data_IF_600740879157
#
_entry.id   IF_600740879157
#
_cell.length_a   1.000
_cell.length_b   1.000
_cell.length_c   1.000
_cell.angle_alpha   90.00
_cell.angle_beta   90.00
_cell.angle_gamma   90.00
#
_symmetry.space_group_name_H-M   'P 1'
#
loop_
_entity.id
_entity.type
_entity.pdbx_description
1 polymer ?
#
# COMPACT_ATOMS: atom_id res chain seq x y z
N UNK A 1 14.49 -35.91 -56.45
CA UNK A 1 14.47 -34.68 -56.25
C UNK A 1 14.05 -34.61 -54.67
N UNK A 2 14.95 -34.30 -53.34
CA UNK A 2 13.82 -34.38 -52.31
C UNK A 2 13.58 -32.81 -51.53
N UNK A 3 12.25 -32.51 -51.80
CA UNK A 3 12.26 -31.71 -51.19
C UNK A 3 12.24 -31.47 -49.76
N UNK A 4 13.65 -30.48 -49.14
CA UNK A 4 13.28 -30.04 -48.46
C UNK A 4 12.39 -29.64 -47.66
N UNK A 5 11.54 -29.68 -46.97
CA UNK A 5 10.82 -28.89 -46.49
C UNK A 5 11.52 -28.38 -44.63
N UNK A 6 11.80 -26.92 -45.38
CA UNK A 6 11.93 -26.23 -44.58
C UNK A 6 10.43 -25.87 -43.50
N UNK A 7 10.37 -26.75 -42.40
CA UNK A 7 9.98 -26.31 -41.17
C UNK A 7 9.96 -24.62 -40.87
N UNK A 8 8.67 -24.08 -41.38
CA UNK A 8 8.95 -22.85 -40.81
C UNK A 8 9.07 -22.30 -39.24
N UNK A 9 10.34 -21.66 -39.27
CA UNK A 9 10.33 -21.22 -37.85
C UNK A 9 9.42 -20.77 -36.77
N UNK A 10 9.23 -21.44 -35.76
CA UNK A 10 8.24 -21.17 -35.04
C UNK A 10 8.61 -19.66 -34.34
N UNK A 11 7.22 -18.57 -34.76
CA UNK A 11 7.56 -17.04 -34.44
C UNK A 11 8.37 -17.20 -33.24
N UNK A 12 8.40 -17.50 -31.58
CA UNK A 12 8.55 -17.74 -30.59
C UNK A 12 9.88 -18.17 -30.65
N UNK A 13 10.39 -19.00 -31.38
CA UNK A 13 11.57 -19.15 -31.64
C UNK A 13 12.44 -18.64 -32.41
N UNK A 14 12.05 -17.66 -33.03
CA UNK A 14 12.64 -16.46 -33.65
C UNK A 14 12.93 -15.22 -32.70
N UNK A 15 11.61 -15.11 -31.74
CA UNK A 15 11.96 -13.77 -31.03
C UNK A 15 12.57 -14.66 -30.01
N UNK A 16 12.57 -15.50 -29.01
CA UNK A 16 13.81 -16.54 -28.48
C UNK A 16 14.77 -16.07 -28.49
N UNK A 17 15.42 -16.33 -29.87
CA UNK A 17 17.27 -16.22 -30.42
C UNK A 17 17.69 -14.74 -30.00
N UNK A 18 16.41 -13.52 -30.48
CA UNK A 18 16.62 -12.31 -30.23
C UNK A 18 16.34 -11.81 -28.64
N UNK A 19 16.17 -12.51 -27.68
CA UNK A 19 16.42 -12.10 -26.47
C UNK A 19 17.46 -12.39 -25.72
N UNK A 20 18.33 -13.45 -26.14
CA UNK A 20 19.95 -13.85 -26.17
C UNK A 20 21.22 -12.75 -27.00
N UNK A 21 20.16 -11.59 -27.28
CA UNK A 21 21.07 -10.19 -28.09
C UNK A 21 22.54 -9.79 -26.85
N UNK A 22 23.40 -9.50 -27.19
CA UNK A 22 23.88 -8.55 -26.58
C UNK A 22 23.25 -6.92 -26.90
N UNK A 23 22.52 -6.84 -27.65
CA UNK A 23 21.77 -5.25 -27.81
C UNK A 23 20.33 -5.65 -26.82
N UNK A 24 20.25 -4.40 -25.88
CA UNK A 24 19.44 -3.73 -25.20
C UNK A 24 18.11 -3.44 -26.28
N UNK A 25 18.19 -3.20 -27.05
CA UNK A 25 17.52 -2.80 -28.03
C UNK A 25 16.48 -3.94 -28.96
N UNK A 26 17.73 -4.82 -29.47
CA UNK A 26 16.77 -5.93 -29.96
C UNK A 26 15.99 -6.70 -28.45
N UNK A 27 16.59 -6.46 -27.41
CA UNK A 27 16.18 -7.44 -27.01
C UNK A 27 14.76 -7.04 -26.31
N UNK A 28 14.79 -5.85 -26.38
CA UNK A 28 13.33 -5.29 -25.76
C UNK A 28 12.64 -5.00 -26.98
N UNK A 29 12.54 -4.70 -28.32
CA UNK A 29 11.68 -4.87 -29.77
C UNK A 29 11.46 -6.75 -29.46
N UNK A 30 11.74 -7.51 -29.13
CA UNK A 30 11.41 -9.58 -28.97
C UNK A 30 11.08 -9.22 -28.02
N UNK A 31 10.91 -8.86 -26.56
CA UNK A 31 9.90 -8.88 -25.40
C UNK A 31 9.15 -8.24 -25.70
N UNK A 32 8.43 -7.38 -26.45
CA UNK A 32 7.82 -6.58 -26.84
C UNK A 32 6.89 -6.96 -27.56
N UNK A 33 7.22 -7.34 -28.41
CA UNK A 33 6.64 -8.57 -29.48
C UNK A 33 5.80 -9.46 -28.37
N UNK A 34 6.21 -10.35 -27.88
CA UNK A 34 5.88 -11.24 -27.07
C UNK A 34 4.76 -10.69 -26.26
N UNK A 35 4.98 -9.56 -25.66
CA UNK A 35 3.85 -9.08 -24.52
C UNK A 35 2.69 -9.05 -25.76
N UNK A 36 3.14 -8.53 -27.37
CA UNK A 36 1.68 -8.01 -27.33
C UNK A 36 0.95 -9.34 -28.76
N UNK A 37 1.44 -10.81 -28.60
CA UNK A 37 1.14 -11.67 -28.67
C UNK A 37 -0.19 -12.34 -28.08
N UNK A 38 -1.03 -12.85 -29.10
CA UNK A 38 -2.24 -13.68 -28.32
C UNK A 38 -1.56 -15.16 -27.76
N UNK A 39 -0.92 -15.37 -27.06
CA UNK A 39 -0.91 -16.95 -26.76
C UNK A 39 -1.99 -18.01 -26.28
N UNK A 40 -1.59 -19.04 -26.92
CA UNK A 40 -2.69 -19.97 -26.44
C UNK A 40 -1.64 -20.87 -25.49
N UNK A 41 -2.26 -21.97 -24.99
CA UNK A 41 -2.01 -22.88 -23.72
C UNK A 41 -0.52 -23.39 -24.38
N UNK A 42 0.03 -24.23 -25.13
CA UNK A 42 0.64 -24.50 -25.61
C UNK A 42 1.95 -23.45 -25.80
N UNK A 43 1.68 -22.14 -26.67
CA UNK A 43 2.77 -21.19 -27.02
C UNK A 43 3.34 -20.62 -25.08
N UNK A 44 1.80 -20.46 -24.28
CA UNK A 44 2.39 -20.03 -23.09
C UNK A 44 3.23 -20.80 -22.11
N UNK A 45 2.83 -22.35 -22.06
CA UNK A 45 3.80 -23.24 -21.51
C UNK A 45 5.43 -23.71 -22.17
N UNK A 46 5.42 -22.75 -23.33
CA UNK A 46 6.57 -23.01 -24.33
C UNK A 46 7.12 -21.72 -23.75
N UNK A 47 6.61 -20.44 -23.57
CA UNK A 47 7.55 -19.58 -23.00
C UNK A 47 7.41 -19.42 -21.46
N UNK A 48 6.92 -20.11 -20.48
CA UNK A 48 7.34 -20.50 -19.34
C UNK A 48 8.71 -21.14 -19.53
N UNK A 49 8.68 -22.47 -20.45
CA UNK A 49 9.78 -23.55 -19.84
C UNK A 49 11.37 -22.58 -20.50
N UNK A 50 10.95 -21.06 -21.45
CA UNK A 50 11.99 -20.47 -21.97
C UNK A 50 12.83 -19.90 -20.63
N UNK A 51 11.70 -19.16 -20.09
CA UNK A 51 11.83 -18.57 -18.92
C UNK A 51 12.81 -18.41 -17.70
N UNK A 52 13.55 -20.43 -17.63
CA UNK A 52 14.37 -21.24 -17.21
C UNK A 52 16.02 -20.75 -18.12
N UNK A 53 16.19 -19.94 -18.84
CA UNK A 53 17.12 -20.12 -19.71
C UNK A 53 17.73 -18.49 -19.06
N UNK A 54 19.38 -18.82 -19.29
CA UNK A 54 20.16 -17.75 -18.81
C UNK A 54 19.92 -16.77 -20.26
N UNK A 55 20.08 -15.00 -19.72
CA UNK A 55 19.58 -13.77 -20.17
C UNK A 55 20.51 -13.04 -20.07
N UNK A 56 21.41 -12.42 -20.93
CA UNK A 56 21.58 -10.98 -20.39
C UNK A 56 21.35 -10.43 -19.28
N UNK A 57 22.04 -9.80 -18.17
CA UNK A 57 21.62 -9.19 -17.07
C UNK A 57 21.47 -7.71 -17.61
N UNK A 58 20.26 -7.64 -16.87
CA UNK A 58 19.42 -6.31 -16.82
C UNK A 58 19.49 -5.22 -15.85
N UNK A 59 19.76 -3.78 -16.53
CA UNK A 59 20.14 -3.03 -15.66
C UNK A 59 19.29 -2.71 -14.57
N UNK A 60 17.92 -2.48 -14.79
CA UNK A 60 16.85 -2.62 -14.02
C UNK A 60 16.08 -3.61 -13.34
N UNK A 61 15.60 -4.11 -12.44
CA UNK A 61 15.32 -5.56 -12.03
C UNK A 61 13.72 -5.71 -12.95
N UNK A 62 13.16 -4.37 -13.41
CA UNK A 62 11.76 -4.67 -14.10
C UNK A 62 12.17 -4.64 -15.76
N UNK A 63 13.99 -5.45 -16.47
CA UNK A 63 13.82 -5.52 -17.41
C UNK A 63 14.70 -7.00 -17.24
N UNK A 64 14.15 -7.94 -16.34
CA UNK A 64 14.68 -9.24 -16.42
C UNK A 64 13.82 -9.63 -17.16
N UNK A 65 14.08 -10.37 -18.13
CA UNK A 65 13.53 -10.83 -19.61
C UNK A 65 13.23 -12.66 -18.70
N UNK A 66 13.60 -13.20 -17.88
CA UNK A 66 12.88 -14.56 -17.42
C UNK A 66 11.79 -13.77 -16.39
N UNK A 67 11.22 -12.96 -15.93
CA UNK A 67 10.33 -12.44 -15.13
C UNK A 67 9.40 -12.35 -16.02
N UNK A 68 9.99 -11.10 -16.87
CA UNK A 68 8.87 -10.50 -18.10
C UNK A 68 8.32 -11.87 -18.98
N UNK A 69 8.70 -13.20 -19.19
CA UNK A 69 8.28 -14.13 -19.89
C UNK A 69 7.39 -14.73 -19.27
N UNK A 70 7.67 -14.87 -17.37
CA UNK A 70 6.60 -15.36 -16.31
C UNK A 70 5.24 -14.54 -16.84
N UNK A 71 5.32 -13.31 -16.71
CA UNK A 71 4.28 -12.01 -16.71
C UNK A 71 3.91 -11.97 -17.80
N UNK A 72 4.28 -12.00 -18.87
CA UNK A 72 3.34 -12.56 -20.44
C UNK A 72 2.48 -13.72 -20.43
N UNK A 73 2.81 -14.74 -19.26
CA UNK A 73 1.83 -15.76 -19.14
C UNK A 73 0.42 -15.21 -18.34
N UNK A 74 0.93 -14.38 -17.52
CA UNK A 74 -0.04 -14.65 -16.28
C UNK A 74 -1.39 -13.41 -16.63
N UNK A 75 -0.83 -12.79 -17.60
CA UNK A 75 -2.34 -11.85 -18.08
C UNK A 75 -3.67 -12.93 -18.41
N UNK A 76 -3.10 -13.48 -19.37
CA UNK A 76 -4.15 -14.91 -19.56
C UNK A 76 -4.13 -16.14 -18.69
N UNK A 77 -4.24 -16.45 -17.50
CA UNK A 77 -3.88 -17.42 -16.79
C UNK A 77 -4.37 -18.32 -17.32
N UNK A 78 -4.07 -19.65 -17.56
CA UNK A 78 -4.54 -20.82 -17.98
C UNK A 78 -3.87 -22.09 -16.43
N UNK A 79 -4.94 -22.98 -15.83
CA UNK A 79 -4.75 -23.76 -14.84
C UNK A 79 -3.34 -24.81 -14.97
N UNK A 80 -3.51 -25.15 -16.37
CA UNK A 80 -1.84 -25.81 -16.63
C UNK A 80 -0.81 -25.38 -16.26
N UNK A 81 -0.65 -24.16 -16.31
CA UNK A 81 0.80 -23.29 -16.17
C UNK A 81 1.20 -22.88 -14.69
N UNK A 82 0.15 -23.53 -13.68
CA UNK A 82 0.74 -23.89 -12.64
C UNK A 82 1.36 -25.29 -12.33
N UNK A 83 0.91 -26.14 -12.66
CA UNK A 83 2.46 -27.48 -12.90
C UNK A 83 3.46 -26.67 -13.51
N UNK A 84 3.44 -26.20 -14.71
CA UNK A 84 4.24 -25.52 -15.42
C UNK A 84 5.69 -24.83 -14.69
N UNK A 85 5.14 -23.75 -13.93
CA UNK A 85 6.10 -23.10 -13.14
C UNK A 85 6.67 -23.41 -11.90
N UNK A 86 6.16 -24.42 -11.33
CA UNK A 86 6.16 -25.55 -10.13
C UNK A 86 7.19 -26.52 -10.34
N UNK A 87 7.33 -26.87 -12.03
CA UNK A 87 8.41 -27.68 -12.42
C UNK A 87 9.44 -27.18 -12.77
N UNK A 88 9.90 -25.73 -12.97
CA UNK A 88 10.79 -25.26 -13.48
C UNK A 88 11.07 -23.85 -12.00
N UNK A 89 10.65 -23.65 -11.57
CA UNK A 89 11.06 -23.09 -10.35
C UNK A 89 12.48 -23.12 -9.57
N UNK A 90 12.92 -24.25 -9.75
CA UNK A 90 14.27 -23.78 -9.09
C UNK A 90 15.73 -23.81 -10.15
N UNK A 91 15.10 -23.65 -11.62
CA UNK A 91 15.82 -23.15 -12.60
C UNK A 91 15.81 -21.88 -12.55
N UNK A 92 14.84 -21.01 -11.95
CA UNK A 92 14.52 -19.70 -12.58
C UNK A 92 15.55 -18.77 -11.62
N UNK A 93 15.73 -17.35 -12.35
CA UNK A 93 16.70 -16.44 -10.92
C UNK A 93 15.74 -16.10 -10.27
N UNK A 94 15.91 -14.62 -9.22
CA UNK A 94 15.04 -14.39 -8.29
C UNK A 94 14.16 -13.65 -8.57
N UNK A 95 14.46 -12.66 -9.76
CA UNK A 95 13.55 -12.09 -9.99
C UNK A 95 11.91 -12.74 -10.70
N UNK A 96 12.26 -13.24 -11.55
CA UNK A 96 11.06 -14.52 -12.38
C UNK A 96 10.71 -15.24 -11.18
N UNK A 97 11.42 -15.89 -10.26
CA UNK A 97 10.62 -16.55 -9.03
C UNK A 97 9.65 -15.57 -8.35
N UNK A 98 10.65 -14.51 -7.77
CA UNK A 98 9.03 -13.17 -7.81
C UNK A 98 7.70 -13.35 -8.69
N UNK A 99 7.78 -13.38 -10.03
CA UNK A 99 6.66 -12.94 -10.77
C UNK A 99 6.31 -14.20 -10.72
N UNK A 100 6.61 -15.64 -10.78
CA UNK A 100 6.27 -16.76 -10.21
C UNK A 100 5.03 -16.47 -8.81
N UNK A 101 5.94 -16.29 -7.89
CA UNK A 101 4.75 -16.28 -6.65
C UNK A 101 3.75 -15.56 -6.73
N UNK A 102 3.93 -14.03 -7.14
CA UNK A 102 2.90 -12.71 -7.54
C UNK A 102 2.26 -13.37 -8.95
N UNK A 103 2.46 -14.61 -9.51
CA UNK A 103 0.99 -14.91 -10.81
C UNK A 103 0.47 -15.66 -9.53
N UNK A 104 0.80 -16.86 -8.91
CA UNK A 104 0.28 -17.84 -8.44
C UNK A 104 -1.10 -17.34 -7.01
N UNK A 105 -0.14 -15.74 -6.34
CA UNK A 105 -0.82 -15.50 -5.47
C UNK A 105 -2.26 -14.56 -6.27
N UNK A 106 -2.23 -14.03 -7.12
CA UNK A 106 -3.11 -13.24 -8.30
C UNK A 106 -4.21 -14.20 -8.98
N UNK A 107 -3.78 -15.39 -9.41
CA UNK A 107 -4.53 -16.52 -9.92
C UNK A 107 -5.92 -16.87 -8.57
N UNK A 108 -7.14 -16.88 -9.17
CA UNK A 108 -8.39 -16.92 -8.60
C UNK A 108 -8.43 -18.25 -8.91
N UNK A 109 -7.34 -19.44 -8.08
CA UNK A 109 -7.39 -20.89 -8.02
C UNK A 109 -7.04 -21.36 -7.03
N UNK A 110 -7.16 -22.71 -6.25
CA UNK A 110 -7.29 -23.47 -4.86
C UNK A 110 -5.68 -23.99 -5.19
N UNK A 111 -5.61 -24.10 -6.11
CA UNK A 111 -4.51 -25.19 -6.50
C UNK A 111 -3.21 -24.06 -6.65
N UNK A 112 -3.41 -23.21 -7.14
CA UNK A 112 -2.48 -21.85 -7.40
C UNK A 112 -2.23 -21.45 -5.90
N UNK A 113 -3.13 -20.91 -4.94
CA UNK A 113 -2.06 -21.10 -3.18
C UNK A 113 -2.32 -21.91 -2.92
N UNK A 114 -2.40 -23.53 -3.04
CA UNK A 114 -1.62 -24.68 -2.81
C UNK A 114 -0.40 -24.32 -3.05
N UNK A 115 -0.18 -24.07 -4.51
CA UNK A 115 1.53 -24.02 -4.82
C UNK A 115 2.60 -22.43 -5.02
N UNK A 116 1.49 -21.41 -4.19
CA UNK A 116 2.24 -20.44 -3.89
C UNK A 116 2.96 -20.59 -2.18
N UNK A 117 2.03 -21.42 -1.05
CA UNK A 117 3.08 -21.45 -0.41
C UNK A 117 3.55 -22.58 -0.55
N UNK A 118 3.68 -23.49 -1.51
CA UNK A 118 4.78 -24.62 -1.60
C UNK A 118 6.21 -23.88 -1.91
N UNK A 119 5.79 -23.21 -2.88
CA UNK A 119 7.08 -22.32 -3.48
C UNK A 119 7.66 -21.45 -2.37
N UNK A 120 6.65 -20.72 -2.02
CA UNK A 120 7.15 -19.14 -0.98
C UNK A 120 8.19 -20.40 0.38
N UNK A 121 7.75 -21.44 0.24
CA UNK A 121 8.28 -22.05 1.54
C UNK A 121 9.70 -22.47 1.21
N UNK A 122 10.28 -22.62 -0.16
CA UNK A 122 11.59 -23.03 -0.50
C UNK A 122 12.23 -21.36 -0.11
N UNK A 123 11.81 -20.55 -0.34
CA UNK A 123 12.75 -19.01 -0.45
C UNK A 123 12.47 -17.60 0.38
N UNK A 124 11.48 -17.86 1.03
CA UNK A 124 11.05 -17.30 2.16
C UNK A 124 12.09 -16.41 2.85
N UNK A 125 12.87 -17.19 3.18
CA UNK A 125 14.23 -16.48 4.30
C UNK A 125 15.12 -15.62 3.76
N UNK A 126 15.10 -15.44 1.93
CA UNK A 126 16.18 -14.41 1.04
C UNK A 126 14.92 -13.46 0.63
N UNK A 127 13.66 -13.46 0.83
CA UNK A 127 13.12 -12.34 0.48
C UNK A 127 12.89 -11.32 1.03
N UNK A 128 13.22 -10.18 0.51
CA UNK A 128 13.14 -8.60 1.10
C UNK A 128 11.44 -8.30 1.50
N UNK A 129 10.80 -8.39 0.43
CA UNK A 129 9.33 -8.28 0.18
C UNK A 129 8.35 -9.49 -0.30
N UNK A 130 7.12 -9.43 0.25
CA UNK A 130 6.88 -10.69 0.41
C UNK A 130 5.55 -10.64 -1.26
N UNK A 131 6.03 -11.71 -2.04
CA UNK A 131 5.06 -11.63 -3.39
C UNK A 131 3.32 -11.71 -3.33
N UNK A 132 2.62 -10.91 -2.54
CA UNK A 132 1.31 -11.45 -2.29
C UNK A 132 0.47 -11.22 -3.41
N UNK A 133 0.89 -10.52 -4.94
CA UNK A 133 0.04 -10.27 -6.31
C UNK A 133 -1.17 -8.77 -5.31
N UNK A 134 -2.08 -9.91 -6.17
CA UNK A 134 -3.34 -8.75 -5.52
C UNK A 134 -4.55 -9.27 -4.18
N UNK A 135 -3.94 -9.50 -3.32
CA UNK A 135 -4.14 -10.56 -2.21
C UNK A 135 -4.82 -9.60 -1.34
N UNK A 136 -4.51 -8.35 -1.18
CA UNK A 136 -4.74 -7.41 -0.20
C UNK A 136 -6.24 -6.59 -1.21
N UNK A 137 -6.20 -6.66 -2.44
CA UNK A 137 -7.28 -5.95 -2.66
C UNK A 137 -8.74 -7.29 -3.25
N UNK A 138 -8.01 -8.23 -3.45
CA UNK A 138 -9.16 -9.51 -3.25
C UNK A 138 -8.64 -10.33 -2.65
N UNK A 139 -9.08 -10.75 -1.30
CA UNK A 139 -8.73 -11.82 -0.24
C UNK A 139 -9.62 -13.19 -0.53
N UNK A 140 -9.08 -13.90 -0.74
CA UNK A 140 -9.35 -15.24 -0.90
C UNK A 140 -8.68 -16.44 -0.50
N UNK A 141 -9.39 -17.26 -0.47
CA UNK A 141 -8.90 -18.77 0.28
C UNK A 141 -8.34 -19.01 1.36
N UNK A 142 -8.95 -18.03 2.46
CA UNK A 142 -8.19 -17.91 3.86
C UNK A 142 -8.24 -19.80 4.53
N UNK A 143 -8.98 -20.22 4.31
CA UNK A 143 -8.70 -22.19 4.81
C UNK A 143 -7.35 -22.55 3.95
N UNK A 144 -6.72 -22.09 3.14
CA UNK A 144 -5.32 -22.40 2.06
C UNK A 144 -4.35 -21.90 2.65
N UNK A 145 -4.78 -20.09 2.72
CA UNK A 145 -3.73 -19.36 3.46
C UNK A 145 -3.16 -19.35 4.90
N UNK A 146 -3.73 -19.47 5.57
CA UNK A 146 -3.92 -19.31 6.72
C UNK A 146 -4.22 -21.06 7.54
N UNK A 147 -3.68 -21.23 8.41
CA UNK A 147 -2.10 -20.29 9.24
C UNK A 147 -1.23 -20.38 8.47
N UNK A 148 -0.95 -21.32 7.34
CA UNK A 148 0.40 -21.34 6.61
C UNK A 148 1.21 -20.44 6.35
N UNK A 149 0.87 -19.52 5.87
CA UNK A 149 1.79 -18.35 5.87
C UNK A 149 2.49 -17.73 6.92
N UNK A 150 1.61 -17.96 8.09
CA UNK A 150 2.18 -17.17 9.27
C UNK A 150 3.87 -17.75 9.50
N UNK A 151 4.08 -18.96 9.43
CA UNK A 151 5.03 -19.46 9.29
C UNK A 151 6.53 -18.64 8.84
N UNK A 152 6.20 -18.01 7.72
CA UNK A 152 6.93 -17.01 7.28
C UNK A 152 7.51 -16.01 7.97
N UNK A 153 6.54 -15.57 8.99
CA UNK A 153 6.98 -14.46 10.05
C UNK A 153 8.60 -14.36 10.52
N UNK A 154 9.07 -15.93 10.61
CA UNK A 154 10.72 -15.92 11.02
C UNK A 154 11.02 -14.87 10.16
N UNK A 155 10.88 -14.98 9.03
CA UNK A 155 11.56 -13.48 8.46
C UNK A 155 10.81 -12.56 8.56
N UNK A 156 11.99 -11.43 9.33
CA UNK A 156 11.46 -10.24 9.63
C UNK A 156 11.26 -8.87 8.42
N UNK A 157 11.90 -9.57 7.47
CA UNK A 157 11.77 -8.57 6.46
C UNK A 157 10.47 -8.36 5.47
N UNK A 158 10.11 -9.67 5.70
CA UNK A 158 8.28 -9.99 5.48
C UNK A 158 7.20 -10.09 6.56
N UNK A 159 7.77 -10.09 7.39
CA UNK A 159 7.20 -9.97 8.84
C UNK A 159 5.50 -9.13 8.91
N UNK A 160 6.03 -7.97 9.07
CA UNK A 160 4.91 -7.09 8.66
C UNK A 160 4.15 -6.74 7.71
N UNK A 161 4.61 -7.35 6.33
CA UNK A 161 3.90 -7.84 5.23
C UNK A 161 2.88 -8.80 5.61
N UNK A 162 3.13 -9.60 5.81
CA UNK A 162 2.35 -11.28 6.53
C UNK A 162 1.06 -10.81 7.17
N UNK A 163 1.43 -10.11 8.65
CA UNK A 163 0.88 -9.53 9.38
C UNK A 163 -0.40 -8.38 8.85
N UNK A 164 0.07 -7.81 7.68
CA UNK A 164 -0.71 -6.69 7.10
C UNK A 164 -1.84 -7.22 6.06
N UNK A 165 -1.16 -8.34 5.53
CA UNK A 165 -1.90 -9.59 4.91
C UNK A 165 -3.52 -10.50 5.71
N UNK A 166 -2.88 -10.75 6.76
CA UNK A 166 -3.68 -10.97 8.14
C UNK A 166 -4.66 -9.85 8.59
N UNK A 167 -4.16 -9.12 9.12
CA UNK A 167 -4.83 -7.43 9.12
C UNK A 167 -6.36 -6.96 7.79
N UNK A 168 -5.79 -7.42 7.01
CA UNK A 168 -6.84 -7.13 5.92
C UNK A 168 -7.76 -8.58 5.91
N UNK A 169 -7.36 -9.37 6.17
CA UNK A 169 -8.34 -10.92 5.78
C UNK A 169 -9.35 -10.87 7.29
N UNK A 170 -8.69 -9.79 8.55
CA UNK A 170 -9.63 -10.02 9.80
C UNK A 170 -10.81 -8.79 9.23
N UNK A 171 -9.97 -7.24 8.71
CA UNK A 171 -11.16 -6.45 8.50
C UNK A 171 -12.35 -6.85 7.65
N UNK A 172 -12.12 -7.83 6.96
CA UNK A 172 -12.99 -8.69 5.74
C UNK A 172 -13.78 -9.94 6.32
N UNK A 173 -13.69 -9.99 7.67
CA UNK A 173 -14.51 -11.21 8.24
C UNK A 173 -14.45 -12.29 7.67
N UNK A 174 -12.85 -12.76 7.03
CA UNK A 174 -12.70 -13.73 6.53
C UNK A 174 -11.62 -14.63 7.13
N UNK A 175 -11.21 -14.09 8.50
CA UNK A 175 -10.76 -15.13 9.44
C UNK A 175 -11.10 -15.14 10.72
N UNK A 176 -10.90 -15.36 11.79
CA UNK A 176 -11.30 -15.50 13.12
C UNK A 176 -10.08 -15.71 14.05
N UNK A 177 -9.98 -15.38 15.38
CA UNK A 177 -8.84 -15.56 16.20
C UNK A 177 -8.56 -17.06 16.54
N UNK A 178 -9.07 -17.70 15.90
CA UNK A 178 -8.88 -19.13 15.72
C UNK A 178 -7.47 -19.66 14.86
N UNK A 179 -7.77 -18.94 13.75
CA UNK A 179 -6.57 -19.05 12.42
C UNK A 179 -5.19 -18.86 13.70
N UNK A 180 -5.06 -18.01 14.60
CA UNK A 180 -4.30 -18.00 15.60
C UNK A 180 -3.19 -18.59 16.13
N UNK A 181 -3.96 -19.78 16.19
CA UNK A 181 -4.01 -20.56 17.80
C UNK A 181 -2.65 -21.13 17.88
N UNK A 182 -2.20 -21.87 16.58
CA UNK A 182 -0.38 -22.25 16.60
C UNK A 182 0.21 -21.19 17.01
N UNK A 183 0.04 -19.79 16.36
CA UNK A 183 1.20 -18.68 15.92
C UNK A 183 1.00 -17.78 16.95
N UNK A 184 0.00 -17.58 18.12
CA UNK A 184 -0.97 -16.60 19.09
C UNK A 184 0.84 -16.30 19.43
N UNK A 185 1.16 -17.03 20.25
CA UNK A 185 2.33 -16.69 21.30
C UNK A 185 3.42 -16.28 20.48
N UNK A 186 3.80 -15.63 19.39
CA UNK A 186 4.72 -15.88 18.45
C UNK A 186 4.15 -14.37 18.18
N UNK A 187 3.16 -14.23 18.00
CA UNK A 187 2.33 -12.84 17.05
C UNK A 187 2.23 -11.78 18.58
N UNK A 188 2.15 -12.55 19.71
CA UNK A 188 1.89 -11.20 21.26
C UNK A 188 3.66 -10.90 21.48
N UNK A 189 4.20 -11.71 21.01
CA UNK A 189 5.87 -11.70 21.60
C UNK A 189 6.48 -10.54 20.47
N UNK A 190 6.19 -11.00 19.49
CA UNK A 190 6.02 -9.70 17.91
C UNK A 190 5.27 -8.67 18.06
N UNK A 191 4.72 -8.27 18.80
CA UNK A 191 3.68 -7.03 19.04
C UNK A 191 4.20 -6.58 20.08
N UNK A 192 4.55 -7.05 21.19
CA UNK A 192 5.36 -6.53 22.43
C UNK A 192 6.95 -5.89 21.97
N UNK A 193 7.63 -6.87 21.26
CA UNK A 193 8.99 -6.39 20.62
C UNK A 193 8.68 -5.14 19.31
N UNK A 194 7.49 -4.73 19.41
CA UNK A 194 7.37 -3.79 18.38
C UNK A 194 7.04 -2.36 18.81
N UNK A 195 6.30 -2.92 19.96
CA UNK A 195 5.87 -1.77 21.61
C UNK A 195 7.08 -0.83 22.00
N UNK A 196 7.83 -1.89 22.21
CA UNK A 196 9.22 -1.98 22.96
C UNK A 196 10.32 -0.68 21.72
N UNK A 197 10.42 -1.25 20.83
CA UNK A 197 11.02 -0.53 19.45
C UNK A 197 10.94 0.56 19.55
N UNK A 198 9.17 1.11 19.61
CA UNK A 198 8.73 2.39 19.33
C UNK A 198 8.63 3.00 20.61
N UNK A 199 8.79 2.27 21.84
CA UNK A 199 9.23 3.37 22.85
C UNK A 199 10.35 3.95 23.51
N UNK A 200 11.25 2.96 22.61
CA UNK A 200 12.80 3.16 23.01
C UNK A 200 13.34 3.99 22.14
N UNK A 201 12.53 4.22 20.95
CA UNK A 201 13.22 4.92 19.80
C UNK A 201 13.43 6.01 20.27
N UNK A 202 14.62 6.70 19.88
CA UNK A 202 15.24 7.92 19.84
C UNK A 202 15.46 8.56 18.29
N UNK A 203 14.67 9.88 18.44
CA UNK A 203 14.42 10.69 17.19
C UNK A 203 15.82 11.77 16.92
N UNK A 204 16.63 11.37 16.00
CA UNK A 204 17.88 12.14 15.55
C UNK A 204 17.95 13.32 15.30
N UNK A 205 16.87 13.67 14.72
CA UNK A 205 16.61 14.89 14.23
C UNK A 205 15.65 15.36 14.98
N UNK A 206 15.51 17.06 14.72
CA UNK A 206 14.61 17.84 14.70
C UNK A 206 13.19 17.68 14.95
N UNK A 207 12.62 16.90 13.84
CA UNK A 207 11.46 16.01 13.18
C UNK A 207 11.55 15.03 13.32
N UNK A 208 10.50 14.38 13.34
CA UNK A 208 10.53 12.25 13.13
C UNK A 208 10.50 12.29 11.69
N UNK A 209 9.91 13.35 10.81
CA UNK A 209 9.34 13.48 9.31
C UNK A 209 10.91 13.42 8.47
N UNK A 210 11.64 13.87 9.46
CA UNK A 210 13.33 13.72 8.77
C UNK A 210 14.08 12.48 9.26
N UNK A 211 13.75 11.70 9.94
CA UNK A 211 14.15 10.43 10.15
C UNK A 211 13.84 9.15 9.66
N UNK A 212 14.41 9.12 8.62
CA UNK A 212 13.69 7.65 7.68
C UNK A 212 13.92 6.38 8.65
N UNK A 213 14.40 5.99 9.59
CA UNK A 213 14.43 5.02 10.31
C UNK A 213 13.15 5.00 11.00
N UNK A 214 12.67 6.02 11.81
CA UNK A 214 11.60 5.99 12.35
C UNK A 214 10.27 6.08 11.80
N UNK A 215 10.20 6.68 10.22
CA UNK A 215 9.50 6.63 9.33
C UNK A 215 8.76 4.89 8.79
N UNK A 216 10.07 4.28 8.80
CA UNK A 216 9.98 3.11 8.55
C UNK A 216 9.57 2.09 9.74
N UNK A 217 10.11 2.30 10.85
CA UNK A 217 9.33 2.11 11.88
C UNK A 217 8.07 1.93 12.20
N UNK A 218 7.30 3.46 12.07
CA UNK A 218 5.97 4.07 12.18
C UNK A 218 4.92 3.47 11.71
N UNK A 219 5.53 3.23 10.15
CA UNK A 219 4.90 2.40 8.96
C UNK A 219 4.75 0.97 9.27
N UNK A 220 5.70 0.27 9.91
CA UNK A 220 5.60 -0.85 10.36
C UNK A 220 4.89 -1.43 11.47
N UNK A 221 4.92 -0.58 12.55
CA UNK A 221 4.31 -0.55 13.63
C UNK A 221 2.91 -0.30 13.80
N UNK A 222 2.31 0.38 12.78
CA UNK A 222 0.69 0.95 12.84
C UNK A 222 0.04 -0.37 12.36
N UNK A 223 0.81 -1.90 11.77
CA UNK A 223 0.20 -3.20 11.19
C UNK A 223 0.38 -3.33 12.07
N UNK A 224 1.14 -3.62 13.47
CA UNK A 224 1.40 -4.86 15.14
C UNK A 224 0.49 -4.20 15.71
N UNK A 225 0.08 -2.79 15.92
CA UNK A 225 -0.94 -2.08 16.65
C UNK A 225 -2.04 -2.22 16.08
N UNK A 226 -2.54 -2.33 15.37
CA UNK A 226 -3.63 -2.54 14.22
C UNK A 226 -4.21 -3.88 14.63
N UNK A 227 -2.97 -4.90 14.00
CA UNK A 227 -2.97 -6.61 14.44
C UNK A 227 -3.84 -6.62 16.09
N UNK A 228 -3.43 -5.93 16.65
CA UNK A 228 -3.31 -6.10 18.27
C UNK A 228 -4.47 -6.09 18.67
N UNK A 229 -5.42 -4.90 18.38
CA UNK A 229 -6.77 -4.94 18.45
C UNK A 229 -7.70 -6.33 17.79
N UNK A 230 -6.99 -7.46 17.44
CA UNK A 230 -7.82 -9.09 17.41
C UNK A 230 -7.49 -9.98 17.96
N UNK A 231 -6.53 -9.53 19.00
CA UNK A 231 -5.37 -10.23 19.92
C UNK A 231 -6.08 -10.22 21.51
N UNK A 232 -6.98 -10.47 21.64
CA UNK A 232 -7.62 -10.28 23.08
C UNK A 232 -6.47 -11.14 24.10
N UNK A 233 -5.32 -10.47 24.94
CA UNK A 233 -4.69 -10.91 26.04
C UNK A 233 -4.11 -9.90 26.63
N UNK A 234 -3.76 -10.16 28.25
CA UNK A 234 -3.71 -9.16 28.79
C UNK A 234 -1.98 -8.07 29.32
N UNK A 235 -1.15 -9.11 28.23
CA UNK A 235 0.11 -8.42 27.90
C UNK A 235 -0.14 -7.54 26.55
N UNK A 236 -0.78 -7.95 25.95
CA UNK A 236 -1.11 -6.86 24.26
C UNK A 236 -1.83 -5.86 25.16
N UNK A 237 -2.78 -5.61 26.29
CA UNK A 237 -3.62 -5.01 26.65
C UNK A 237 -3.18 -3.66 27.08
N UNK A 238 -1.71 -4.49 28.24
CA UNK A 238 -0.84 -3.52 29.19
C UNK A 238 0.11 -2.29 28.10
N UNK A 239 0.37 -3.38 26.81
CA UNK A 239 1.59 -3.12 26.16
C UNK A 239 0.51 -1.35 25.33
N UNK A 240 -0.48 -1.64 24.64
CA UNK A 240 -1.51 -0.84 24.07
C UNK A 240 -1.63 0.74 25.04
N UNK A 241 -1.74 0.33 26.17
CA UNK A 241 -2.11 1.27 27.56
C UNK A 241 -0.85 2.37 27.33
N UNK A 242 0.68 1.31 27.38
CA UNK A 242 1.64 1.98 27.46
C UNK A 242 1.59 2.73 26.49
N UNK A 243 1.68 2.64 25.13
CA UNK A 243 1.41 3.20 23.52
C UNK A 243 0.77 4.59 24.03
N UNK A 244 -0.18 4.70 24.44
CA UNK A 244 -1.23 6.11 24.74
C UNK A 244 0.05 7.24 25.51
N UNK A 245 1.16 6.98 26.09
CA UNK A 245 2.09 8.26 26.20
C UNK A 245 2.85 8.23 24.66
N UNK A 246 3.23 7.53 23.68
CA UNK A 246 3.75 7.91 22.54
C UNK A 246 3.11 9.52 22.60
N UNK A 247 4.06 10.65 21.64
CA UNK A 247 3.80 11.74 20.77
C UNK A 247 4.11 11.43 19.46
N UNK A 248 3.88 10.56 18.66
CA UNK A 248 3.00 10.10 17.35
C UNK A 248 1.81 9.90 17.81
N UNK A 249 1.46 10.91 16.99
CA UNK A 249 -0.58 10.79 16.70
C UNK A 249 -0.98 9.22 16.39
N UNK A 250 -0.30 8.91 15.35
CA UNK A 250 -0.77 7.98 14.04
C UNK A 250 -0.68 6.32 14.56
N UNK A 251 0.47 6.34 15.78
CA UNK A 251 0.36 5.28 16.53
C UNK A 251 -0.27 5.28 18.02
N UNK A 252 -0.30 6.56 18.30
CA UNK A 252 -1.74 6.75 19.35
C UNK A 252 -2.78 6.44 18.85
N UNK A 253 -3.36 6.59 17.84
CA UNK A 253 -4.99 6.69 17.15
C UNK A 253 -4.65 4.60 16.88
N UNK A 254 -4.14 3.99 16.40
CA UNK A 254 -3.95 2.70 16.42
C UNK A 254 -4.14 1.81 17.78
N UNK A 255 -3.15 2.84 18.82
CA UNK A 255 -3.50 1.92 20.52
C UNK A 255 -4.58 2.32 20.82
N UNK A 256 -5.08 3.45 20.43
CA UNK A 256 -6.89 3.60 20.88
C UNK A 256 -7.98 3.16 20.36
N UNK A 257 -7.96 2.83 18.60
CA UNK A 257 -8.85 1.64 18.36
C UNK A 257 -8.69 0.75 18.71
N UNK A 258 -7.68 0.27 19.02
CA UNK A 258 -6.67 -1.36 19.63
C UNK A 258 -7.46 -1.79 21.20
N UNK A 259 -7.79 -0.53 21.73
CA UNK A 259 -8.03 -0.46 22.92
C UNK A 259 -9.06 -0.27 23.24
N UNK A 260 -10.37 0.50 22.40
CA UNK A 260 -11.69 0.25 21.98
C UNK A 260 -11.79 -1.37 22.14
N UNK A 261 -11.71 -1.90 20.93
CA UNK A 261 -12.01 -3.48 20.10
C UNK A 261 -11.61 -4.32 21.18
N UNK A 262 -10.38 -4.14 22.48
CA UNK A 262 -10.51 -4.98 23.83
C UNK A 262 -11.42 -4.76 24.95
N UNK A 263 -12.55 -3.20 24.72
CA UNK A 263 -13.61 -3.49 25.49
C UNK A 263 -12.81 -2.29 26.59
N UNK A 264 -11.78 -0.90 26.36
CA UNK A 264 -11.25 -0.47 27.13
C UNK A 264 -11.13 1.15 26.47
N UNK A 265 -11.67 1.92 27.24
CA UNK A 265 -11.52 3.24 26.68
C UNK A 265 -10.39 4.04 26.84
N UNK A 266 -10.11 4.80 26.13
CA UNK A 266 -8.83 5.89 26.15
C UNK A 266 -9.34 6.79 27.09
N UNK A 267 -8.31 7.73 27.79
CA UNK A 267 -8.34 8.99 28.29
C UNK A 267 -9.22 9.97 27.47
N UNK A 268 -10.16 10.60 28.12
CA UNK A 268 -10.91 11.53 27.41
C UNK A 268 -10.09 12.77 26.67
N UNK A 269 -9.06 12.81 27.39
CA UNK A 269 -7.47 13.97 26.69
C UNK A 269 -6.96 13.26 25.50
N UNK A 270 -6.50 12.10 25.66
CA UNK A 270 -5.98 10.90 24.54
C UNK A 270 -6.88 11.39 23.37
N UNK A 271 -8.56 10.78 23.58
CA UNK A 271 -9.31 11.14 21.91
C UNK A 271 -9.45 12.50 21.55
N UNK A 272 -9.17 14.02 22.58
CA UNK A 272 -9.14 15.02 21.93
C UNK A 272 -7.95 15.14 21.70
N UNK A 273 -6.83 14.75 21.80
CA UNK A 273 -5.46 15.10 21.50
C UNK A 273 -5.53 14.27 19.45
N UNK A 274 -6.03 13.30 19.70
CA UNK A 274 -6.27 12.50 18.56
C UNK A 274 -7.29 13.01 17.26
N UNK A 275 -8.38 13.63 17.97
CA UNK A 275 -9.12 14.43 17.05
C UNK A 275 -8.80 15.54 16.87
N UNK A 276 -8.05 16.25 17.48
CA UNK A 276 -7.51 17.29 17.03
C UNK A 276 -7.03 17.43 15.99
N UNK A 277 -5.76 16.32 15.80
CA UNK A 277 -4.77 16.23 15.13
C UNK A 277 -5.19 15.84 13.69
N UNK A 278 -4.68 16.87 12.55
CA UNK A 278 -5.53 16.53 11.06
C UNK A 278 -4.97 15.22 10.49
N UNK A 279 -3.61 14.62 10.61
CA UNK A 279 -3.33 13.62 9.74
C UNK A 279 -3.91 12.42 10.33
N UNK A 280 -4.78 12.36 11.50
CA UNK A 280 -5.52 10.51 11.85
C UNK A 280 -7.06 11.11 12.46
N UNK A 281 -7.58 12.60 12.31
CA UNK A 281 -9.04 13.13 12.11
C UNK A 281 -10.01 12.32 11.88
N UNK A 282 -9.81 12.22 10.01
CA UNK A 282 -11.00 11.07 9.81
C UNK A 282 -11.26 9.76 9.66
N UNK A 283 -9.55 9.31 10.07
CA UNK A 283 -9.41 7.64 10.25
C UNK A 283 -9.75 7.21 11.67
N UNK A 284 -9.33 8.42 12.28
CA UNK A 284 -10.21 8.05 14.16
C UNK A 284 -11.85 7.87 14.03
N UNK A 285 -12.01 8.86 13.26
CA UNK A 285 -13.65 9.17 13.42
C UNK A 285 -14.75 8.00 12.64
N UNK A 286 -13.73 7.74 11.31
CA UNK A 286 -14.57 6.74 10.61
C UNK A 286 -14.30 5.37 11.05
N UNK A 287 -13.52 4.93 12.20
CA UNK A 287 -13.40 3.69 12.90
C UNK A 287 -14.34 3.60 13.69
N UNK A 288 -14.30 4.80 14.51
CA UNK A 288 -15.23 5.08 15.73
C UNK A 288 -16.56 4.97 15.13
N UNK A 289 -16.81 5.41 14.26
CA UNK A 289 -18.51 5.08 13.52
C UNK A 289 -18.40 3.50 12.95
N UNK A 290 -17.73 3.19 12.54
CA UNK A 290 -17.62 1.28 11.90
C UNK A 290 -17.58 0.51 12.82
N UNK A 291 -17.23 0.79 14.32
CA UNK A 291 -17.34 0.19 15.65
C UNK A 291 -18.68 0.44 16.53
N UNK A 292 -19.54 1.46 15.61
CA UNK A 292 -20.74 1.93 16.49
C UNK A 292 -20.12 2.71 17.74
N UNK A 293 -19.18 3.39 17.95
CA UNK A 293 -18.76 3.55 19.00
C UNK A 293 -18.48 5.53 18.43
N UNK A 294 -19.33 6.12 17.58
CA UNK A 294 -19.06 7.80 17.47
C UNK A 294 -19.13 8.58 18.73
N UNK A 295 -20.00 8.48 19.45
CA UNK A 295 -20.18 9.11 20.53
C UNK A 295 -19.05 9.41 21.53
N UNK A 296 -17.84 8.95 21.60
CA UNK A 296 -16.54 9.22 22.19
C UNK A 296 -15.90 9.81 21.54
N UNK A 297 -16.52 10.21 20.06
CA UNK A 297 -15.75 11.50 19.38
C UNK A 297 -16.20 12.75 19.53
N UNK A 298 -14.96 13.70 19.53
CA UNK A 298 -15.14 15.13 20.64
C UNK A 298 -16.19 15.90 19.57
N UNK A 299 -17.15 16.57 19.85
CA UNK A 299 -17.81 17.24 19.21
C UNK A 299 -17.40 18.63 18.41
N UNK A 300 -16.48 19.02 19.25
CA UNK A 300 -15.74 20.25 18.61
C UNK A 300 -14.72 19.89 17.59
N UNK A 301 -14.57 18.62 17.02
CA UNK A 301 -14.24 18.40 15.63
C UNK A 301 -15.14 17.91 14.93
N UNK A 302 -16.00 17.35 15.48
CA UNK A 302 -16.74 16.77 14.39
C UNK A 302 -18.08 17.84 13.49
N UNK A 303 -17.03 18.78 12.46
CA UNK A 303 -17.49 19.54 11.85
C UNK A 303 -16.93 19.53 10.83
N UNK A 304 -17.89 19.67 9.14
CA UNK A 304 -16.71 19.51 7.82
C UNK A 304 -15.94 20.46 7.38
N UNK A 305 -15.76 21.66 8.02
CA UNK A 305 -13.99 22.35 8.41
C UNK A 305 -12.78 21.28 8.79
N UNK A 306 -13.00 20.81 10.06
CA UNK A 306 -12.09 19.99 10.33
C UNK A 306 -11.92 18.84 9.60
N UNK A 307 -13.03 17.71 8.92
CA UNK A 307 -13.08 16.85 7.96
C UNK A 307 -11.86 16.94 6.86
N UNK A 308 -12.57 18.61 5.94
CA UNK A 308 -12.10 19.02 4.98
C UNK A 308 -10.69 19.57 5.55
N UNK A 309 -10.10 20.17 6.51
CA UNK A 309 -8.75 19.94 7.25
C UNK A 309 -8.12 18.60 7.34
N UNK A 310 -8.43 17.66 7.53
CA UNK A 310 -8.03 16.15 7.72
C UNK A 310 -7.63 15.52 5.89
N UNK A 311 -8.84 15.63 4.99
CA UNK A 311 -8.38 15.54 3.93
C UNK A 311 -7.04 16.45 3.22
N UNK A 312 -6.91 17.50 4.00
CA UNK A 312 -5.98 18.26 3.08
C UNK A 312 -4.54 18.14 3.34
N UNK A 313 -4.58 17.55 5.10
CA UNK A 313 -3.23 16.88 5.90
C UNK A 313 -2.85 15.80 5.33
N UNK A 314 -3.65 14.66 4.74
CA UNK A 314 -3.91 13.73 4.18
C UNK A 314 -3.36 13.42 3.10
N UNK A 315 -3.48 14.42 2.00
CA UNK A 315 -3.03 14.57 0.79
C UNK A 315 -1.88 14.76 0.93
N UNK A 316 -0.93 16.14 1.89
CA UNK A 316 0.33 16.32 1.73
C UNK A 316 1.06 15.40 2.36
N UNK A 317 0.63 14.47 2.88
CA UNK A 317 1.60 13.45 3.64
C UNK A 317 2.34 12.47 2.56
N UNK A 318 1.55 12.42 1.35
CA UNK A 318 1.96 11.39 0.24
C UNK A 318 3.27 12.48 -0.61
N UNK A 319 4.67 11.15 -0.66
CA UNK A 319 5.38 11.10 -1.06
C UNK A 319 5.94 12.40 -1.83
N UNK A 320 4.91 12.43 -2.95
CA UNK A 320 4.88 13.07 -4.06
C UNK A 320 4.59 14.91 -4.23
N UNK A 321 3.86 14.66 -3.08
CA UNK A 321 3.58 16.28 -1.86
C UNK A 321 4.91 16.54 -1.19
N UNK A 322 4.10 17.18 0.35
CA UNK A 322 4.87 17.13 0.95
C UNK A 322 5.71 15.65 1.68
N UNK A 323 5.32 14.99 1.46
CA UNK A 323 5.72 13.69 1.94
C UNK A 323 5.82 13.67 3.38
N UNK A 324 4.88 15.12 4.74
CA UNK A 324 4.72 14.98 5.95
C UNK A 324 4.10 15.98 6.25
N UNK A 325 3.29 16.47 7.66
CA UNK A 325 2.36 17.09 8.09
C UNK A 325 2.61 17.96 8.02
N UNK A 326 2.11 19.28 7.30
CA UNK A 326 2.75 20.84 7.41
C UNK A 326 2.84 20.96 8.61
N UNK A 327 4.06 22.21 8.67
CA UNK A 327 4.16 22.80 10.40
C UNK A 327 2.89 23.94 10.51
N UNK A 328 2.21 24.27 9.80
CA UNK A 328 1.11 25.15 10.05
C UNK A 328 0.12 25.25 8.68
N UNK A 329 -1.52 24.76 8.63
CA UNK A 329 -2.22 24.88 8.39
C UNK A 329 -3.17 25.73 8.34
N UNK A 330 -3.81 26.66 7.39
CA UNK A 330 -5.27 27.96 8.24
C UNK A 330 -5.80 27.37 6.73
N UNK A 331 -7.22 27.51 7.48
CA UNK A 331 -8.08 28.04 6.10
C UNK A 331 -8.57 29.14 5.76
N UNK A 332 -8.81 29.33 4.47
CA UNK A 332 -8.58 30.55 3.95
C UNK A 332 -10.02 31.20 3.79
N UNK A 333 -10.71 30.24 2.79
CA UNK A 333 -12.30 30.37 2.36
C UNK A 333 -12.84 29.26 2.43
N UNK A 334 -14.19 29.23 2.42
CA UNK A 334 -15.16 28.11 1.75
C UNK A 334 -15.96 28.55 0.80
N UNK A 335 -16.11 27.89 -0.84
CA UNK A 335 -16.55 28.03 -2.43
C UNK A 335 -17.42 27.63 -2.37
N UNK A 336 -18.83 27.77 -2.22
CA UNK A 336 -19.96 27.07 -2.61
C UNK A 336 -20.10 26.86 -4.11
N UNK A 337 -20.56 25.67 -4.71
CA UNK A 337 -20.74 25.30 -6.26
C UNK A 337 -22.11 24.18 -5.96
N UNK A 338 -23.36 25.01 -6.29
CA UNK A 338 -24.75 24.64 -5.79
C UNK A 338 -24.54 23.56 -4.47
N UNK A 339 -24.57 22.21 -4.57
CA UNK A 339 -24.68 21.78 -3.32
C UNK A 339 -23.47 20.81 -2.94
N UNK A 340 -22.44 21.52 -3.39
CA UNK A 340 -20.99 20.90 -2.93
C UNK A 340 -20.42 22.01 -2.27
N UNK A 341 -19.24 22.29 -1.97
CA UNK A 341 -18.71 22.70 -0.47
C UNK A 341 -16.98 22.55 -0.98
N UNK A 342 -16.11 23.09 -1.19
CA UNK A 342 -14.54 23.57 -1.23
C UNK A 342 -13.84 23.94 -0.31
N UNK A 343 -13.10 23.75 0.28
CA UNK A 343 -12.10 24.21 1.26
C UNK A 343 -10.95 25.04 1.15
N UNK A 344 -10.88 26.03 0.68
CA UNK A 344 -8.98 26.39 0.68
C UNK A 344 -8.51 27.01 1.56
N UNK A 345 -7.59 26.15 2.11
CA UNK A 345 -6.54 26.50 2.73
C UNK A 345 -4.93 27.06 2.41
N UNK A 346 -4.41 27.32 3.11
CA UNK A 346 -3.08 27.91 2.94
C UNK A 346 -1.90 26.81 4.03
N UNK A 347 -0.96 26.27 3.30
CA UNK A 347 -0.28 25.62 4.38
C UNK A 347 1.73 26.29 4.36
N UNK A 348 2.45 25.70 5.14
CA UNK A 348 3.59 26.18 4.73
C UNK A 348 4.05 24.68 5.78
N UNK A 349 5.72 24.49 5.35
CA UNK A 349 6.66 23.60 6.16
C UNK A 349 7.96 24.51 6.22
N UNK A 350 8.26 24.19 7.30
CA UNK A 350 9.50 24.79 7.95
C UNK A 350 10.66 23.67 8.26
N UNK A 351 10.85 22.60 7.92
CA UNK A 351 11.92 21.55 7.98
C UNK A 351 13.26 22.01 7.23
N UNK A 352 13.01 22.37 5.86
CA UNK A 352 14.44 23.01 4.74
C UNK A 352 14.71 24.04 4.75
N UNK A 353 15.52 24.93 3.92
CA UNK A 353 15.59 26.05 3.52
C UNK A 353 14.53 26.46 2.60
N UNK A 354 14.66 24.98 1.47
CA UNK A 354 13.38 25.02 0.64
C UNK A 354 12.11 25.15 0.85
N UNK A 355 12.09 24.82 1.71
CA UNK A 355 10.40 24.76 2.28
C UNK A 355 10.45 26.28 2.49
N UNK A 356 11.11 26.87 3.55
CA UNK A 356 11.08 28.19 3.95
C UNK A 356 10.93 29.16 3.30
N UNK A 357 11.85 28.64 1.96
CA UNK A 357 11.77 30.24 0.90
C UNK A 357 10.22 29.98 0.06
N UNK A 358 9.80 28.43 -0.23
CA UNK A 358 8.64 28.28 -0.05
C UNK A 358 7.54 29.68 0.34
N UNK A 359 7.60 29.42 1.37
CA UNK A 359 6.84 30.38 2.59
C UNK A 359 5.46 29.63 2.61
N UNK A 360 4.26 30.02 2.46
CA UNK A 360 2.59 29.81 1.73
C UNK A 360 2.51 29.22 0.74
N UNK A 361 1.61 27.99 1.01
CA UNK A 361 1.47 27.46 -0.19
C UNK A 361 -0.39 27.59 -0.34
N UNK A 362 -0.76 26.97 -1.32
CA UNK A 362 -1.94 27.08 -1.27
C UNK A 362 -2.51 25.12 -1.76
N UNK A 363 -4.11 24.80 -0.79
CA UNK A 363 -4.87 23.72 -1.67
C UNK A 363 -5.78 23.57 -1.26
N UNK A 364 -6.65 22.73 -1.69
CA UNK A 364 -8.15 22.87 -2.08
C UNK A 364 -8.56 21.60 -1.40
N UNK A 365 -9.58 21.19 -0.58
CA UNK A 365 -9.91 19.63 0.03
C UNK A 365 -11.34 19.79 -0.66
N UNK A 366 -12.20 19.09 -1.28
CA UNK A 366 -13.25 18.70 -1.90
C UNK A 366 -13.64 18.67 -3.77
N UNK A 367 -14.82 18.64 -3.95
CA UNK A 367 -16.41 18.85 -3.70
C UNK A 367 -16.41 17.76 -2.00
N UNK A 368 -17.33 18.88 -1.30
CA UNK A 368 -17.88 18.02 -0.27
C UNK A 368 -19.56 18.39 -0.41
N UNK A 369 -20.27 16.86 -0.49
CA UNK A 369 -21.69 17.32 -0.47
C UNK A 369 -22.48 17.76 0.77
N UNK A 370 -22.90 18.74 0.77
CA UNK A 370 -23.53 19.44 1.64
C UNK A 370 -24.92 19.05 2.34
N UNK A 371 -25.43 17.52 1.41
CA UNK A 371 -26.23 17.19 1.84
C UNK A 371 -26.32 16.16 2.85
N UNK A 372 -24.88 15.48 2.52
CA UNK A 372 -24.00 14.61 3.39
C UNK A 372 -23.58 14.96 4.72
N UNK A 373 -23.67 16.89 4.86
CA UNK A 373 -22.66 17.14 6.28
C UNK A 373 -23.08 16.56 7.06
N UNK A 374 -21.99 16.76 8.36
CA UNK A 374 -20.36 16.57 8.22
C UNK A 374 -20.04 15.45 7.36
N UNK A 375 -19.12 15.58 6.41
CA UNK A 375 -19.27 14.03 6.02
C UNK A 375 -17.27 13.79 5.33
N UNK A 376 -16.47 13.08 6.25
CA UNK A 376 -15.04 13.11 5.87
C UNK A 376 -15.01 12.82 4.03
N UNK A 377 -15.84 12.09 3.67
CA UNK A 377 -15.37 12.08 2.19
C UNK A 377 -15.40 13.05 1.43
N UNK A 378 -14.52 13.54 0.34
CA UNK A 378 -14.43 14.20 -0.67
C UNK A 378 -15.11 13.53 -1.76
N UNK A 379 -16.19 13.91 -2.52
CA UNK A 379 -16.73 13.22 -3.79
C UNK A 379 -15.74 13.72 -5.22
N UNK A 380 -14.37 14.67 -4.66
CA UNK A 380 -13.57 15.29 -5.76
C UNK A 380 -12.28 14.36 -4.74
N UNK A 381 -11.00 15.21 -5.49
CA UNK A 381 -9.92 14.94 -5.41
C UNK A 381 -9.14 16.50 -4.56
N UNK A 382 -8.57 16.34 -3.52
CA UNK A 382 -7.84 17.01 -2.63
C UNK A 382 -6.56 17.75 -3.44
N UNK A 383 -6.45 18.63 -3.66
CA UNK A 383 -5.72 19.12 -4.62
C UNK A 383 -4.38 20.38 -3.80
N UNK A 384 -3.03 20.50 -4.41
CA UNK A 384 -2.17 21.09 -4.34
C UNK A 384 -1.75 21.69 -5.07
N UNK A 385 -1.25 22.99 -4.92
CA UNK A 385 -0.11 23.93 -5.63
C UNK A 385 1.27 23.94 -4.96
N UNK A 386 2.59 24.22 -5.36
CA UNK A 386 3.60 24.90 -4.81
C UNK A 386 3.58 26.11 -5.22
N UNK A 387 2.80 27.09 -5.29
CA UNK A 387 3.20 28.81 -5.50
C UNK A 387 2.99 29.32 -4.42
N UNK A 388 3.75 30.41 -4.40
CA UNK A 388 3.77 31.40 -2.77
C UNK A 388 2.38 31.53 -3.23
N UNK A 389 1.68 31.72 -1.68
CA UNK A 389 0.53 32.13 -1.64
C UNK A 389 0.49 34.14 -2.17
N UNK A 390 1.17 34.58 -1.47
CA UNK A 390 1.40 35.91 -2.17
C UNK A 390 0.95 36.07 -3.48
N UNK A 391 1.74 35.14 -4.02
CA UNK A 391 1.78 35.52 -5.96
C UNK A 391 0.28 35.50 -6.32
N UNK A 392 -1.12 34.99 -5.60
CA UNK A 392 -2.18 35.01 -6.35
C UNK A 392 -3.49 35.66 -5.29
N UNK A 393 -4.37 35.98 -5.20
CA UNK A 393 -5.91 36.19 -4.25
C UNK A 393 -6.13 34.82 -4.02
N UNK A 394 -6.96 34.67 -2.74
CA UNK A 394 -7.24 33.43 -2.49
C UNK A 394 -8.41 33.08 -4.12
N UNK A 395 -9.31 33.69 -4.46
CA UNK A 395 -10.28 33.08 -5.79
C UNK A 395 -9.25 32.78 -6.73
N UNK A 396 -7.95 33.58 -6.87
CA UNK A 396 -7.37 33.03 -8.03
C UNK A 396 -6.54 31.73 -7.73
N UNK A 397 -6.01 31.67 -6.85
CA UNK A 397 -5.71 29.95 -5.85
C UNK A 397 -6.59 29.08 -6.52
N UNK A 398 -7.97 29.11 -6.08
CA UNK A 398 -8.69 28.07 -6.15
C UNK A 398 -8.98 28.11 -7.41
N UNK A 399 -9.55 28.83 -8.67
CA UNK A 399 -9.61 28.66 -9.72
C UNK A 399 -8.31 27.80 -10.09
N UNK A 400 -7.20 28.45 -9.73
CA UNK A 400 -5.94 27.46 -10.68
C UNK A 400 -5.56 26.15 -10.12
N UNK A 401 -6.29 25.42 -8.99
CA UNK A 401 -6.44 24.47 -8.14
C UNK A 401 -7.26 23.62 -9.19
N UNK A 402 -8.33 24.29 -9.12
CA UNK A 402 -9.75 23.68 -9.46
C UNK A 402 -9.66 23.28 -10.90
N UNK A 403 -9.41 24.37 -11.76
CA UNK A 403 -8.89 24.16 -13.22
C UNK A 403 -8.02 22.76 -13.58
N UNK A 404 -7.15 23.25 -13.28
CA UNK A 404 -5.90 21.95 -13.26
C UNK A 404 -6.21 20.28 -12.76
N UNK A 405 -7.08 20.42 -11.73
CA UNK A 405 -8.01 19.34 -11.37
C UNK A 405 -8.65 18.91 -12.54
N UNK A 406 -9.52 19.48 -12.93
CA UNK A 406 -10.75 19.68 -14.31
C UNK A 406 -10.15 18.75 -15.44
N UNK A 407 -8.82 19.94 -15.75
CA UNK A 407 -7.71 19.20 -17.44
C UNK A 407 -7.26 18.01 -16.69
N UNK A 408 -6.99 17.83 -15.46
CA UNK A 408 -6.78 16.08 -15.45
C UNK A 408 -7.45 14.91 -15.64
N UNK A 409 -8.62 15.64 -14.75
CA UNK A 409 -9.79 14.29 -14.92
C UNK A 409 -10.26 14.28 -16.79
N UNK A 410 -10.20 15.23 -17.55
CA UNK A 410 -10.77 15.24 -18.78
C UNK A 410 -9.75 14.47 -19.50
N UNK A 411 -8.30 14.31 -19.28
CA UNK A 411 -7.00 13.78 -19.74
C UNK A 411 -7.43 12.04 -19.67
N UNK A 412 -7.38 11.77 -18.04
CA UNK A 412 -8.17 10.58 -17.64
C UNK A 412 -9.19 9.93 -18.32
N UNK A 413 -10.43 10.60 -18.55
CA UNK A 413 -11.40 10.24 -19.47
C UNK A 413 -11.67 9.89 -20.99
N UNK A 414 -10.13 10.26 -21.30
CA UNK A 414 -9.75 10.17 -22.62
C UNK A 414 -8.63 8.65 -22.71
N UNK A 415 -8.27 8.33 -21.96
CA UNK A 415 -6.98 7.09 -21.45
C UNK A 415 -7.92 6.11 -21.21
#
# INVERSE_FOLDING_TARGET
MGLINFKKRDEIDELFEKLRSSSEEVREDAITKLENMQLGIEQGLKVLELAKNKFPPATYEWQDISARLIDICTDKPYVEYISKVESIYDELNPNAKISVLQFLATYKNEQAMIAYLKLLRKDYLNLKNLPFGNLLENPRFPQILFPGILKFTENNEIASQIYLLLLYYFNYDLVDEEVLSEYRSQIIQDILKMVDKVMNYTVKSSSFWDDDKYLELRSNAGVYFDLAGYIRDPKVTMALKRLMSVKDMRLKMFAAISLLKHGFEPAKEDVIDIAGNGEVRNWFFNSLVKMGRSEIYPEEYRNQKCFAESNMVDWLVYPTELGRVPDEIELMNIFDDEDMEYYLFRFRCCSSEYWQEKGWMAGVAGPFDKRNSPTTLAEGHTFSHFEKWESKRPEEHFESIVGNLKEYWMKLAQE
#
